data_IF_654282897365
#
_entry.id   IF_654282897365
#
_cell.length_a   1.000
_cell.length_b   1.000
_cell.length_c   1.000
_cell.angle_alpha   90.00
_cell.angle_beta   90.00
_cell.angle_gamma   90.00
#
_symmetry.space_group_name_H-M   'P 1'
#
loop_
_entity.id
_entity.type
_entity.pdbx_description
1 polymer ?
#
# COMPACT_ATOMS: atom_id res chain seq x y z
N UNK A 1 3.96 -42.08 -13.85
CA UNK A 1 4.54 -41.31 -12.44
C UNK A 1 5.27 -39.69 -13.30
N UNK A 2 4.75 -39.00 -12.71
CA UNK A 2 5.66 -37.95 -12.76
C UNK A 2 6.60 -37.34 -11.54
N UNK A 3 7.43 -37.38 -11.29
CA UNK A 3 8.80 -37.15 -10.24
C UNK A 3 7.95 -35.72 -9.56
N UNK A 4 6.94 -35.10 -8.86
CA UNK A 4 7.37 -34.19 -8.19
C UNK A 4 8.00 -33.82 -7.65
N UNK A 5 9.20 -33.09 -7.89
CA UNK A 5 10.34 -32.49 -7.20
C UNK A 5 9.61 -31.89 -6.15
N UNK A 6 10.14 -32.35 -4.68
CA UNK A 6 9.81 -31.31 -4.01
C UNK A 6 11.06 -30.64 -3.78
N UNK A 7 10.70 -29.14 -4.33
CA UNK A 7 12.22 -28.72 -3.92
C UNK A 7 11.76 -28.04 -2.61
N UNK A 8 12.28 -28.27 -1.67
CA UNK A 8 12.53 -27.70 -0.26
C UNK A 8 12.55 -26.50 -0.37
N UNK A 9 11.94 -25.34 -0.58
CA UNK A 9 12.20 -23.86 -0.51
C UNK A 9 12.26 -23.60 0.93
N UNK A 10 14.15 -23.73 0.97
CA UNK A 10 14.34 -23.34 2.14
C UNK A 10 14.23 -22.35 3.09
N UNK A 11 13.89 -21.89 3.68
CA UNK A 11 13.42 -20.77 4.36
C UNK A 11 15.07 -19.76 4.79
N UNK A 12 14.73 -18.56 3.52
CA UNK A 12 15.35 -17.91 3.33
C UNK A 12 15.88 -16.90 4.50
N UNK A 13 16.97 -16.50 5.17
CA UNK A 13 16.71 -15.42 6.19
C UNK A 13 17.74 -14.30 5.43
N UNK A 14 16.31 -13.05 5.55
CA UNK A 14 16.54 -11.62 4.76
C UNK A 14 16.85 -10.96 6.19
N UNK A 15 17.93 -10.17 5.95
CA UNK A 15 18.67 -9.05 7.10
C UNK A 15 17.92 -7.77 6.64
N UNK A 16 17.33 -7.26 7.65
CA UNK A 16 16.33 -6.10 7.56
C UNK A 16 16.95 -4.78 7.62
N UNK A 17 16.82 -3.69 7.16
CA UNK A 17 17.39 -2.32 7.20
C UNK A 17 16.31 -1.81 7.92
N UNK A 18 16.42 -1.27 9.68
CA UNK A 18 15.46 0.29 9.82
C UNK A 18 15.04 1.02 9.33
N UNK A 19 13.43 1.30 8.86
CA UNK A 19 12.28 1.89 7.98
C UNK A 19 12.04 2.87 8.56
N UNK A 20 12.27 4.39 8.40
CA UNK A 20 11.47 5.36 8.87
C UNK A 20 10.53 6.10 7.85
N UNK A 21 9.13 6.06 8.16
CA UNK A 21 8.22 6.76 7.39
C UNK A 21 8.07 7.62 6.84
N UNK A 22 9.12 8.73 6.67
CA UNK A 22 9.27 9.90 5.96
C UNK A 22 8.47 10.30 4.83
N UNK A 23 7.27 10.37 5.11
CA UNK A 23 6.21 10.76 4.48
C UNK A 23 6.47 11.73 3.41
N UNK A 24 6.88 11.35 2.10
CA UNK A 24 7.15 11.82 1.15
C UNK A 24 6.13 13.13 1.10
N UNK A 25 6.24 14.56 1.11
CA UNK A 25 7.51 14.98 0.46
C UNK A 25 8.51 15.56 1.02
N UNK A 26 8.95 14.57 1.24
CA UNK A 26 11.16 14.36 1.10
C UNK A 26 11.55 15.42 2.39
N UNK A 27 12.11 14.90 3.19
CA UNK A 27 13.33 14.66 3.79
C UNK A 27 13.65 14.77 5.28
N UNK A 28 14.42 13.06 5.38
CA UNK A 28 15.48 12.62 6.31
C UNK A 28 15.31 13.20 7.80
N UNK A 29 16.11 12.48 8.84
CA UNK A 29 16.55 11.16 8.92
C UNK A 29 16.13 10.04 9.64
N UNK A 30 16.30 9.07 9.28
CA UNK A 30 16.24 7.87 10.00
C UNK A 30 17.68 6.90 10.30
N UNK A 31 17.90 7.95 11.85
CA UNK A 31 19.01 7.24 12.22
C UNK A 31 18.20 6.99 13.76
N UNK A 32 18.49 5.93 14.30
CA UNK A 32 18.46 5.41 15.54
C UNK A 32 19.09 6.37 16.33
N UNK A 33 18.30 7.33 17.14
CA UNK A 33 18.64 8.66 17.85
C UNK A 33 19.16 7.93 19.11
N UNK A 34 20.35 7.95 18.97
CA UNK A 34 21.66 7.29 19.70
C UNK A 34 21.65 8.52 20.87
N UNK A 35 21.34 8.23 21.98
CA UNK A 35 21.50 8.72 22.99
C UNK A 35 22.37 8.61 24.48
N UNK A 36 23.73 9.04 24.04
CA UNK A 36 24.47 8.79 24.87
C UNK A 36 24.04 9.45 26.73
N UNK A 37 24.42 8.44 27.31
CA UNK A 37 24.18 8.56 28.78
C UNK A 37 25.37 8.70 29.94
N UNK A 38 25.53 10.16 29.82
CA UNK A 38 26.59 10.55 31.01
C UNK A 38 25.92 10.61 32.43
N UNK A 39 27.08 9.29 32.91
CA UNK A 39 26.57 9.23 34.70
C UNK A 39 25.24 8.40 34.65
N UNK A 40 24.62 7.74 33.60
CA UNK A 40 23.04 7.53 33.73
C UNK A 40 22.20 8.05 33.15
N UNK A 41 21.99 9.91 33.02
CA UNK A 41 21.53 10.35 32.31
C UNK A 41 21.49 11.02 31.07
N UNK A 42 20.49 11.41 30.26
CA UNK A 42 20.59 12.23 29.09
C UNK A 42 19.68 13.12 28.82
N UNK A 43 19.18 13.76 28.28
CA UNK A 43 18.42 14.73 27.85
C UNK A 43 17.72 13.94 26.64
N UNK A 44 16.63 13.78 26.15
CA UNK A 44 16.07 12.93 24.97
C UNK A 44 14.96 14.56 24.29
N UNK A 45 15.65 14.67 22.90
CA UNK A 45 14.57 15.91 22.02
C UNK A 45 13.64 15.29 21.42
N UNK A 46 12.45 15.60 21.59
CA UNK A 46 11.27 14.82 20.30
C UNK A 46 10.79 16.35 20.05
N UNK A 47 11.14 16.37 18.79
CA UNK A 47 10.45 17.86 18.22
C UNK A 47 11.06 19.00 18.98
N UNK A 48 10.11 20.04 19.10
CA UNK A 48 11.22 21.36 20.19
C UNK A 48 11.22 20.89 21.75
N UNK A 49 10.24 19.84 22.38
CA UNK A 49 10.28 19.57 23.31
C UNK A 49 11.31 18.61 23.99
N UNK A 50 11.91 18.59 25.29
CA UNK A 50 13.05 17.94 26.05
C UNK A 50 12.01 17.12 27.30
N UNK A 51 13.13 15.93 27.15
CA UNK A 51 13.22 14.74 27.81
C UNK A 51 13.96 14.94 28.72
N UNK A 52 13.90 14.68 30.45
CA UNK A 52 15.04 14.35 31.09
C UNK A 52 14.72 12.33 31.09
N UNK A 53 15.68 11.72 30.85
CA UNK A 53 15.72 10.30 31.00
C UNK A 53 17.05 9.54 32.01
N UNK A 54 16.25 8.90 32.82
CA UNK A 54 17.56 8.17 33.55
C UNK A 54 17.62 6.73 33.88
N UNK A 55 18.75 6.33 33.31
CA UNK A 55 18.44 4.88 33.61
C UNK A 55 19.63 4.36 35.04
N UNK A 56 18.42 3.88 35.78
CA UNK A 56 18.95 3.02 37.12
C UNK A 56 19.48 1.86 37.21
N UNK A 57 20.51 1.41 38.30
CA UNK A 57 20.66 0.18 38.36
C UNK A 57 19.32 -0.69 38.13
N UNK A 58 19.66 -1.95 36.96
CA UNK A 58 18.55 -2.69 36.44
C UNK A 58 17.68 -2.68 35.62
N UNK A 59 17.11 -2.83 35.19
CA UNK A 59 15.92 -2.41 34.09
C UNK A 59 14.91 -1.54 33.96
N UNK A 60 15.59 -0.39 34.88
CA UNK A 60 14.69 0.88 35.17
C UNK A 60 14.92 1.67 34.00
N UNK A 61 14.33 2.27 32.89
CA UNK A 61 13.99 3.52 32.62
C UNK A 61 13.08 4.73 33.01
N UNK A 62 13.69 6.25 33.45
CA UNK A 62 12.72 6.74 33.98
C UNK A 62 12.69 8.02 32.99
N UNK A 63 11.48 8.50 32.97
CA UNK A 63 11.15 9.60 31.62
C UNK A 63 10.57 10.58 32.01
N UNK A 64 11.20 12.00 32.73
CA UNK A 64 10.48 12.84 32.90
C UNK A 64 9.63 13.81 31.99
N UNK A 65 8.01 13.19 32.10
CA UNK A 65 7.25 13.99 31.16
C UNK A 65 6.12 14.91 31.42
N UNK A 66 6.80 15.54 32.83
CA UNK A 66 6.17 17.22 33.09
C UNK A 66 7.20 17.83 32.89
N UNK A 67 8.52 17.65 32.62
CA UNK A 67 9.36 18.56 32.99
C UNK A 67 9.98 19.46 33.66
N UNK A 68 9.47 18.61 34.99
CA UNK A 68 10.16 19.03 36.13
C UNK A 68 11.58 18.96 37.14
N UNK A 69 12.46 18.43 35.98
CA UNK A 69 13.80 17.57 36.63
C UNK A 69 14.06 16.61 37.73
N UNK A 70 13.02 16.29 37.84
CA UNK A 70 12.77 15.11 39.13
C UNK A 70 12.39 13.63 38.81
N UNK A 71 12.70 12.70 39.08
CA UNK A 71 12.27 11.66 38.70
C UNK A 71 11.48 11.19 39.85
N UNK A 72 10.37 10.63 38.81
CA UNK A 72 9.00 9.98 39.89
C UNK A 72 8.83 8.51 39.59
N UNK A 73 8.33 7.90 40.62
CA UNK A 73 7.48 6.69 40.49
C UNK A 73 6.98 6.63 39.30
N UNK A 74 5.62 7.19 39.22
CA UNK A 74 4.64 7.13 37.93
C UNK A 74 5.46 7.23 36.59
N UNK A 75 6.41 7.73 36.66
CA UNK A 75 7.74 7.87 35.26
C UNK A 75 8.34 6.64 34.58
N UNK A 76 8.12 5.23 35.83
CA UNK A 76 9.36 4.09 35.62
C UNK A 76 8.74 3.25 34.63
N UNK A 77 9.51 3.57 33.67
CA UNK A 77 9.63 2.06 32.34
C UNK A 77 10.40 0.96 33.01
N UNK A 78 9.88 -0.48 32.99
CA UNK A 78 10.67 -1.71 33.64
C UNK A 78 10.88 -2.24 32.23
N UNK A 79 11.94 -2.24 31.49
CA UNK A 79 12.52 -2.76 30.84
C UNK A 79 13.03 -4.50 30.68
N UNK A 80 12.78 -5.21 29.91
CA UNK A 80 12.84 -6.71 29.64
C UNK A 80 14.05 -6.63 29.64
N UNK A 81 14.86 -7.42 30.15
CA UNK A 81 16.11 -7.91 29.80
C UNK A 81 16.48 -9.23 29.62
N UNK A 82 17.29 -9.44 28.01
CA UNK A 82 18.02 -10.22 27.31
C UNK A 82 19.26 -10.57 27.51
N UNK A 83 19.47 -11.82 27.74
CA UNK A 83 20.91 -12.32 27.38
C UNK A 83 21.38 -12.65 26.05
N UNK A 84 22.25 -11.84 25.44
CA UNK A 84 22.71 -12.38 24.02
C UNK A 84 24.47 -12.66 24.26
N UNK A 85 24.87 -13.38 23.24
CA UNK A 85 26.11 -13.67 22.58
C UNK A 85 26.45 -13.80 21.64
N UNK A 86 26.51 -12.04 20.95
CA UNK A 86 26.91 -11.78 19.54
C UNK A 86 28.55 -12.30 19.41
N UNK A 87 29.15 -12.95 18.47
CA UNK A 87 30.55 -13.37 18.24
C UNK A 87 30.84 -14.24 19.71
N UNK A 88 30.49 -14.36 20.19
CA UNK A 88 30.55 -15.63 21.73
C UNK A 88 30.68 -14.31 22.80
N UNK A 89 30.68 -13.18 22.60
CA UNK A 89 30.85 -11.89 23.62
C UNK A 89 29.54 -12.04 24.57
N UNK A 90 29.07 -12.23 25.66
CA UNK A 90 27.86 -11.68 26.52
C UNK A 90 27.71 -10.45 26.81
N UNK A 91 26.20 -9.87 25.91
CA UNK A 91 25.96 -8.75 26.55
C UNK A 91 24.72 -8.73 26.57
N UNK A 92 24.06 -7.84 27.45
CA UNK A 92 22.47 -7.55 28.23
C UNK A 92 22.07 -6.59 27.48
N UNK A 93 20.84 -7.46 26.95
CA UNK A 93 20.27 -5.92 26.59
C UNK A 93 18.97 -6.04 27.02
N UNK A 94 18.71 -4.45 27.14
CA UNK A 94 17.23 -4.25 27.89
C UNK A 94 16.59 -4.08 27.14
N UNK A 95 15.11 -3.73 26.80
CA UNK A 95 14.54 -3.98 25.98
C UNK A 95 12.64 -3.30 26.53
N UNK A 96 12.26 -2.05 25.79
CA UNK A 96 11.34 -1.68 26.27
C UNK A 96 10.39 -0.61 25.21
N UNK A 97 9.53 -0.65 25.60
CA UNK A 97 9.01 0.71 25.22
C UNK A 97 8.16 1.85 25.63
N UNK A 98 8.41 2.97 24.90
CA UNK A 98 8.22 4.07 25.60
C UNK A 98 7.28 5.02 24.50
N UNK A 99 5.94 5.75 24.99
CA UNK A 99 5.13 6.52 24.25
C UNK A 99 5.90 7.76 24.22
N UNK A 100 5.65 8.82 23.48
CA UNK A 100 6.03 10.29 24.10
C UNK A 100 5.12 10.94 22.91
N UNK A 101 4.48 11.91 23.61
CA UNK A 101 3.52 13.33 23.12
C UNK A 101 3.47 13.45 21.74
N UNK A 102 2.53 13.14 20.91
CA UNK A 102 2.25 12.99 19.40
C UNK A 102 1.91 11.46 18.66
N UNK A 103 1.16 11.17 20.20
CA UNK A 103 0.90 10.00 19.81
C UNK A 103 2.12 8.69 19.14
N UNK A 104 3.61 9.16 18.72
CA UNK A 104 4.37 8.43 18.63
C UNK A 104 4.95 7.64 19.69
N UNK A 105 4.92 6.19 19.52
CA UNK A 105 5.98 5.12 20.22
C UNK A 105 7.07 5.02 19.65
N UNK A 106 8.42 4.48 20.61
CA UNK A 106 9.43 4.25 20.30
C UNK A 106 9.49 2.69 21.22
N UNK A 107 10.53 2.06 20.28
CA UNK A 107 11.16 0.76 20.65
C UNK A 107 12.55 1.81 21.82
N UNK A 108 12.92 1.63 22.92
CA UNK A 108 13.63 1.42 23.60
C UNK A 108 14.46 0.42 23.63
N UNK A 109 15.93 0.31 23.29
CA UNK A 109 17.17 -0.14 23.73
C UNK A 109 18.35 0.65 24.14
N UNK A 110 18.52 -0.56 25.55
CA UNK A 110 19.95 -0.03 26.09
C UNK A 110 20.95 -1.21 26.23
N UNK A 111 22.19 -1.21 25.98
CA UNK A 111 23.25 -2.20 25.80
C UNK A 111 24.30 -2.32 26.96
N UNK A 112 24.21 -2.80 28.16
CA UNK A 112 25.03 -3.21 28.93
C UNK A 112 25.91 -3.94 28.37
N UNK A 113 27.16 -3.72 28.20
CA UNK A 113 28.39 -4.61 28.08
C UNK A 113 29.90 -3.95 28.10
N UNK A 114 30.92 -5.01 29.20
CA UNK A 114 32.20 -5.02 28.73
C UNK A 114 32.52 -5.77 27.72
N UNK A 115 32.45 -5.76 27.16
CA UNK A 115 32.63 -6.39 25.99
C UNK A 115 34.00 -5.85 24.89
N UNK A 116 35.08 -6.56 24.18
CA UNK A 116 36.41 -5.42 23.25
C UNK A 116 35.15 -6.12 21.80
N UNK A 117 34.18 -6.00 21.13
CA UNK A 117 33.46 -6.05 20.41
C UNK A 117 32.83 -4.46 20.34
N UNK A 118 33.62 -4.14 18.91
CA UNK A 118 33.85 -2.55 18.32
C UNK A 118 32.24 -1.96 18.00
N UNK A 119 31.47 -2.62 17.58
CA UNK A 119 29.81 -2.28 17.74
C UNK A 119 29.43 -2.25 18.86
N UNK A 120 29.34 -3.19 19.46
CA UNK A 120 29.24 -2.96 21.32
C UNK A 120 29.59 -2.21 21.83
N UNK A 121 30.46 -2.00 21.81
CA UNK A 121 31.42 -0.64 22.08
C UNK A 121 30.80 0.84 22.12
N UNK A 122 30.91 1.01 20.14
CA UNK A 122 30.01 2.03 19.88
C UNK A 122 28.53 2.15 20.42
N UNK A 123 27.44 1.65 20.97
CA UNK A 123 26.41 1.57 21.46
C UNK A 123 26.86 2.03 23.27
N UNK A 124 27.86 0.95 23.57
CA UNK A 124 28.14 1.42 25.20
C UNK A 124 27.57 2.41 25.80
N UNK A 125 26.35 2.35 26.77
CA UNK A 125 25.74 3.64 28.08
C UNK A 125 24.95 4.60 26.88
N UNK A 126 24.46 3.74 25.84
CA UNK A 126 23.70 4.44 24.69
C UNK A 126 22.22 3.83 24.68
N UNK A 127 21.12 4.71 25.02
CA UNK A 127 19.77 4.64 24.88
C UNK A 127 19.37 4.66 23.08
N UNK A 128 19.20 3.26 22.22
CA UNK A 128 19.04 3.71 21.43
C UNK A 128 17.61 4.11 21.35
N UNK A 129 16.45 4.88 20.33
CA UNK A 129 15.20 5.07 20.39
C UNK A 129 14.93 4.56 18.80
N UNK A 130 14.14 3.99 18.65
CA UNK A 130 13.64 3.74 17.10
C UNK A 130 12.40 4.06 17.01
N UNK A 131 11.85 4.51 16.53
CA UNK A 131 10.07 5.13 16.08
C UNK A 131 9.59 3.80 15.74
N UNK A 132 8.18 3.26 15.84
CA UNK A 132 7.80 1.98 15.55
C UNK A 132 7.77 1.93 14.44
N UNK A 133 8.16 2.67 13.27
CA UNK A 133 8.59 2.38 12.00
C UNK A 133 9.54 1.18 11.90
N UNK A 134 8.94 0.94 10.39
CA UNK A 134 8.97 -0.71 10.02
C UNK A 134 10.51 -1.20 9.92
N UNK A 135 10.61 -2.15 9.28
CA UNK A 135 11.85 -2.46 8.79
C UNK A 135 11.45 -2.61 7.25
N UNK A 136 12.88 -2.67 6.35
CA UNK A 136 12.39 -2.71 5.25
C UNK A 136 13.84 -3.98 4.59
N UNK A 137 13.20 -4.86 3.52
CA UNK A 137 14.36 -5.68 3.01
C UNK A 137 13.87 -6.22 1.57
N UNK A 138 14.60 -7.32 1.08
CA UNK A 138 14.04 -7.47 -0.30
C UNK A 138 14.19 -9.14 0.12
N UNK A 139 12.83 -9.84 -0.56
CA UNK A 139 12.84 -11.27 -0.30
C UNK A 139 12.21 -11.76 -2.05
N UNK A 140 12.49 -13.05 -2.20
CA UNK A 140 12.45 -13.58 -3.44
C UNK A 140 10.88 -14.37 -2.67
N UNK A 141 9.77 -13.91 -3.89
CA UNK A 141 7.98 -15.16 -3.98
C UNK A 141 7.96 -14.98 -5.21
N UNK A 142 7.83 -16.62 -5.47
CA UNK A 142 7.73 -17.04 -6.77
C UNK A 142 8.72 -16.62 -7.41
N UNK A 143 10.12 -16.76 -7.10
CA UNK A 143 11.40 -16.40 -8.06
C UNK A 143 11.75 -15.01 -8.41
N UNK A 144 10.23 -14.15 -8.24
CA UNK A 144 10.53 -12.76 -8.27
C UNK A 144 11.21 -11.91 -6.98
N UNK A 145 12.33 -11.10 -6.86
CA UNK A 145 12.87 -10.75 -5.75
C UNK A 145 11.81 -9.42 -5.91
N UNK A 146 10.87 -8.98 -4.75
CA UNK A 146 10.51 -7.86 -4.05
C UNK A 146 10.79 -7.16 -3.07
N UNK A 147 10.55 -5.86 -3.01
CA UNK A 147 10.33 -5.13 -1.53
C UNK A 147 9.51 -5.33 -1.02
N UNK A 148 9.84 -5.42 0.57
CA UNK A 148 8.85 -5.02 1.66
C UNK A 148 8.95 -4.72 2.77
N UNK A 149 7.87 -4.25 3.45
CA UNK A 149 8.41 -3.41 4.83
C UNK A 149 7.70 -4.30 5.99
N UNK A 150 8.06 -4.37 7.44
CA UNK A 150 7.20 -5.01 8.19
C UNK A 150 7.24 -3.51 9.38
N UNK A 151 5.83 -3.39 9.55
CA UNK A 151 5.84 -2.54 10.81
C UNK A 151 4.97 -2.78 12.14
N UNK A 152 5.48 -2.31 13.10
CA UNK A 152 5.67 -3.09 14.41
C UNK A 152 6.38 -4.27 15.00
N UNK A 153 6.65 -4.26 16.27
CA UNK A 153 7.64 -5.44 17.12
C UNK A 153 7.41 -6.31 17.71
N UNK A 154 5.91 -6.30 17.72
CA UNK A 154 5.23 -7.71 18.01
C UNK A 154 5.09 -8.73 16.61
N UNK A 155 5.34 -10.10 16.85
CA UNK A 155 4.96 -10.90 15.60
C UNK A 155 3.97 -10.98 15.34
N UNK A 156 2.63 -11.18 16.16
CA UNK A 156 1.66 -11.92 16.18
C UNK A 156 0.45 -10.82 15.70
N UNK A 157 1.10 -9.29 15.36
CA UNK A 157 0.12 -8.20 15.33
C UNK A 157 1.12 -7.49 14.05
N UNK A 158 2.14 -7.67 13.84
CA UNK A 158 2.95 -7.14 12.77
C UNK A 158 2.24 -7.01 11.71
N UNK A 159 2.29 -6.00 10.78
CA UNK A 159 1.76 -5.72 9.62
C UNK A 159 3.42 -5.74 8.20
N UNK A 160 2.89 -6.82 7.74
CA UNK A 160 3.73 -7.01 6.83
C UNK A 160 3.04 -6.26 5.39
N UNK A 161 4.02 -5.65 4.54
CA UNK A 161 3.72 -4.77 3.41
C UNK A 161 4.84 -5.61 2.22
N UNK A 162 4.20 -6.03 0.98
CA UNK A 162 4.59 -6.19 0.06
C UNK A 162 4.92 -5.11 -0.92
N UNK A 163 5.66 -4.82 -2.37
CA UNK A 163 5.62 -4.43 -3.75
C UNK A 163 5.63 -5.31 -4.27
N UNK A 164 4.21 -5.65 -4.48
CA UNK A 164 4.05 -6.60 -5.44
C UNK A 164 3.82 -6.34 -7.03
N UNK A 165 3.51 -4.77 -7.32
CA UNK A 165 3.46 -4.37 -8.43
C UNK A 165 5.00 -3.52 -8.89
N UNK A 166 5.79 -3.71 -7.58
CA UNK A 166 6.85 -3.10 -7.99
C UNK A 166 7.17 -1.54 -8.57
N UNK A 167 6.21 -0.60 -8.19
CA UNK A 167 6.15 0.84 -8.07
C UNK A 167 7.23 1.36 -7.18
N UNK A 168 7.81 0.67 -6.21
CA UNK A 168 8.64 0.90 -4.67
C UNK A 168 7.46 1.50 -3.86
N UNK A 169 6.37 1.69 -3.93
CA UNK A 169 5.44 2.40 -2.79
C UNK A 169 4.70 1.31 -2.31
N UNK A 170 4.86 0.97 -1.03
CA UNK A 170 4.94 -0.13 -0.11
C UNK A 170 3.16 0.19 0.69
N UNK A 171 2.32 -0.58 0.46
CA UNK A 171 0.74 -0.36 1.17
C UNK A 171 0.28 0.50 0.50
N UNK A 172 -0.01 0.71 -1.07
CA UNK A 172 -1.21 1.90 -1.09
C UNK A 172 -2.62 0.75 -1.30
N UNK A 173 -2.49 -0.38 -1.34
CA UNK A 173 -3.68 -1.06 -1.90
C UNK A 173 -3.37 -2.03 -0.64
N UNK A 174 -4.72 -2.74 -0.29
CA UNK A 174 -4.70 -3.92 0.47
C UNK A 174 -4.32 -5.23 0.07
N UNK A 175 -3.92 -5.51 -1.15
CA UNK A 175 -3.18 -6.55 -1.45
C UNK A 175 -2.04 -6.71 -1.85
N UNK A 176 -1.43 -5.75 -1.03
CA UNK A 176 0.00 -5.43 -0.46
C UNK A 176 -0.07 -5.75 1.17
N UNK A 177 -0.73 -5.71 1.89
CA UNK A 177 -1.10 -5.53 3.23
C UNK A 177 -1.20 -7.14 3.45
N UNK A 178 -0.68 -7.26 4.64
CA UNK A 178 -0.31 -8.68 5.27
C UNK A 178 -0.39 -8.95 6.99
N UNK A 179 -1.53 -9.68 7.26
CA UNK A 179 -0.92 -9.76 8.85
C UNK A 179 0.53 -10.64 9.15
N UNK A 180 1.20 -10.02 9.31
CA UNK A 180 2.70 -10.97 9.80
C UNK A 180 2.98 -12.64 9.91
N UNK A 181 2.33 -12.48 11.03
CA UNK A 181 1.42 -13.90 11.82
C UNK A 181 0.67 -14.90 11.24
N UNK A 182 0.14 -14.25 9.96
CA UNK A 182 -0.68 -14.82 8.72
C UNK A 182 -0.22 -15.49 7.63
N UNK A 183 -0.48 -16.67 7.40
CA UNK A 183 -0.14 -17.10 6.07
C UNK A 183 -1.07 -15.95 5.02
N UNK A 184 0.21 -15.89 3.66
CA UNK A 184 -0.15 -14.76 2.87
C UNK A 184 -0.16 -15.63 1.71
N UNK A 185 -0.60 -14.97 0.34
CA UNK A 185 -0.69 -15.62 -0.91
C UNK A 185 0.10 -14.48 -1.74
N UNK A 186 1.12 -15.21 -2.89
CA UNK A 186 1.37 -14.40 -3.80
C UNK A 186 1.81 -14.90 -4.89
N UNK A 187 1.12 -14.67 -6.26
CA UNK A 187 1.12 -15.26 -7.28
C UNK A 187 0.79 -16.80 -7.18
N UNK A 188 -0.27 -17.39 -6.71
CA UNK A 188 -0.57 -18.66 -6.60
C UNK A 188 0.20 -19.16 -5.67
N UNK A 189 1.37 -18.66 -4.72
CA UNK A 189 1.99 -19.94 -3.64
C UNK A 189 1.53 -19.04 -2.11
N UNK A 190 1.84 -20.01 -1.38
CA UNK A 190 1.19 -19.28 0.03
C UNK A 190 2.64 -19.69 0.72
N UNK A 191 2.56 -18.26 0.85
CA UNK A 191 3.57 -18.09 2.11
C UNK A 191 3.66 -17.95 3.74
N UNK A 192 4.36 -18.08 4.67
CA UNK A 192 4.61 -17.65 5.33
C UNK A 192 5.39 -17.03 6.39
N UNK A 193 5.98 -15.97 7.34
CA UNK A 193 6.76 -15.48 8.17
C UNK A 193 7.13 -17.01 9.44
N UNK A 194 8.14 -17.78 9.29
CA UNK A 194 8.61 -18.34 10.41
C UNK A 194 9.65 -18.23 11.72
N UNK A 195 10.22 -17.09 11.19
CA UNK A 195 10.90 -16.03 12.68
C UNK A 195 10.90 -14.41 12.02
N UNK A 196 10.46 -13.79 12.80
CA UNK A 196 10.70 -12.66 13.30
C UNK A 196 11.50 -11.70 14.36
N UNK A 197 12.96 -11.24 13.88
CA UNK A 197 13.84 -10.98 15.33
C UNK A 197 13.87 -9.32 15.11
N UNK A 198 13.12 -8.36 15.81
CA UNK A 198 13.09 -7.13 16.16
C UNK A 198 14.40 -6.88 16.55
N UNK A 199 14.98 -5.88 16.37
CA UNK A 199 16.18 -6.00 16.62
C UNK A 199 17.36 -4.76 16.18
N UNK A 200 18.50 -5.01 16.98
CA UNK A 200 19.66 -3.94 16.47
C UNK A 200 20.28 -4.64 15.16
N UNK A 201 19.84 -5.96 14.64
CA UNK A 201 20.31 -6.55 13.81
C UNK A 201 18.91 -7.51 13.08
N UNK A 202 17.73 -6.32 12.85
CA UNK A 202 16.56 -7.31 12.03
C UNK A 202 16.90 -8.35 11.35
N UNK A 203 15.79 -9.29 11.83
CA UNK A 203 15.50 -10.44 10.31
C UNK A 203 14.47 -11.08 10.17
N UNK A 204 13.96 -11.22 9.39
CA UNK A 204 12.98 -12.20 8.85
C UNK A 204 13.28 -13.65 8.55
N UNK A 205 12.76 -14.41 8.73
CA UNK A 205 12.52 -15.42 7.34
C UNK A 205 10.80 -16.21 6.98
N UNK A 206 11.18 -16.29 5.87
CA UNK A 206 10.11 -16.35 5.03
C UNK A 206 10.00 -17.91 4.53
N UNK A 207 8.97 -18.87 4.84
CA UNK A 207 8.98 -19.88 3.69
C UNK A 207 7.96 -20.51 3.21
N UNK A 208 7.58 -21.82 2.19
CA UNK A 208 6.64 -22.03 1.77
C UNK A 208 5.61 -22.31 2.75
N UNK A 209 4.13 -21.95 2.76
CA UNK A 209 3.29 -22.54 4.17
C UNK A 209 2.85 -23.71 3.18
N UNK A 210 1.83 -24.78 4.07
CA UNK A 210 1.50 -25.95 3.96
C UNK A 210 -0.18 -25.91 3.89
N UNK A 211 -0.04 -24.53 4.51
CA UNK A 211 -1.82 -23.77 4.61
C UNK A 211 -2.03 -23.12 2.97
N UNK A 212 -2.96 -23.15 2.62
CA UNK A 212 -3.49 -22.60 1.39
C UNK A 212 -4.42 -21.42 1.75
N UNK A 213 -4.38 -20.00 1.13
CA UNK A 213 -4.81 -18.95 1.46
C UNK A 213 -5.16 -18.75 -0.01
N UNK A 214 -6.56 -18.00 -0.01
CA UNK A 214 -6.63 -17.17 -1.47
C UNK A 214 -6.08 -16.17 -1.52
N UNK A 215 -5.78 -16.01 -3.09
CA UNK A 215 -5.05 -14.75 -3.40
C UNK A 215 -5.85 -13.43 -3.26
N UNK A 216 -5.15 -12.32 -2.35
CA UNK A 216 -5.58 -11.07 -2.62
C UNK A 216 -5.19 -10.78 -4.05
N UNK A 217 -5.90 -10.28 -4.79
CA UNK A 217 -5.28 -9.71 -6.71
C UNK A 217 -5.26 -8.41 -6.65
N UNK A 218 -4.07 -7.99 -6.99
CA UNK A 218 -3.27 -6.48 -7.09
C UNK A 218 -4.56 -5.93 -7.91
N UNK A 219 -5.26 -4.63 -7.48
CA UNK A 219 -5.45 -3.79 -8.06
C UNK A 219 -4.85 -3.68 -9.53
N UNK A 220 -5.84 -3.34 -11.11
CA UNK A 220 -4.46 -3.10 -12.18
C UNK A 220 -3.78 -1.47 -11.84
N UNK A 221 -3.13 -1.51 -12.40
CA UNK A 221 -2.52 -0.03 -12.72
C UNK A 221 -3.09 1.03 -13.44
N UNK A 222 -3.90 1.63 -12.95
CA UNK A 222 -4.93 2.55 -14.19
C UNK A 222 -4.31 3.84 -14.28
N UNK A 223 -2.69 4.35 -13.79
CA UNK A 223 -2.06 5.34 -14.09
C UNK A 223 -2.10 5.99 -15.69
N UNK A 224 -1.73 7.22 -15.73
CA UNK A 224 -1.60 7.85 -17.24
C UNK A 224 -0.59 7.01 -17.79
N UNK A 225 -0.14 6.81 -19.17
CA UNK A 225 0.85 5.59 -20.17
C UNK A 225 0.67 4.20 -19.89
N UNK A 226 -0.79 4.00 -18.30
CA UNK A 226 -0.16 2.00 -18.80
C UNK A 226 -1.39 1.63 -19.48
N UNK A 227 -1.76 0.73 -19.49
CA UNK A 227 -2.92 -0.12 -20.52
C UNK A 227 -3.95 -0.35 -19.73
N UNK A 228 -5.01 -0.16 -19.74
CA UNK A 228 -5.99 -0.18 -19.44
C UNK A 228 -6.69 -1.74 -19.14
N UNK A 229 -7.18 -2.87 -18.50
CA UNK A 229 -7.16 -3.63 -18.52
C UNK A 229 -8.37 -4.13 -19.59
N UNK A 230 -8.04 -4.87 -20.30
CA UNK A 230 -9.29 -5.54 -21.51
C UNK A 230 -10.45 -6.06 -20.41
N UNK A 231 -11.47 -5.73 -21.29
CA UNK A 231 -13.03 -6.03 -20.74
C UNK A 231 -13.66 -6.59 -22.23
N UNK A 232 -14.64 -7.45 -21.88
CA UNK A 232 -15.89 -7.63 -22.80
C UNK A 232 -17.26 -7.77 -21.93
N UNK A 233 -18.03 -7.32 -22.75
CA UNK A 233 -19.13 -6.91 -22.47
C UNK A 233 -20.38 -7.06 -23.37
N UNK A 234 -21.75 -7.01 -23.01
CA UNK A 234 -22.87 -6.68 -24.37
C UNK A 234 -23.48 -5.75 -23.78
N UNK A 235 -24.08 -5.25 -24.99
CA UNK A 235 -25.37 -4.23 -25.32
C UNK A 235 -26.56 -4.65 -24.62
N UNK A 236 -27.42 -4.01 -24.73
CA UNK A 236 -28.67 -4.31 -24.09
C UNK A 236 -29.26 -5.05 -25.27
N UNK A 237 -29.04 -4.76 -26.69
CA UNK A 237 -29.56 -5.71 -27.92
C UNK A 237 -28.62 -6.71 -27.65
N UNK A 238 -27.58 -7.11 -27.30
CA UNK A 238 -26.74 -8.03 -27.21
C UNK A 238 -25.84 -8.58 -27.71
N UNK A 239 -25.37 -7.04 -28.67
CA UNK A 239 -23.86 -7.18 -29.18
C UNK A 239 -22.93 -6.81 -28.72
N UNK A 240 -21.81 -7.74 -29.02
CA UNK A 240 -20.32 -7.88 -28.30
C UNK A 240 -20.07 -6.65 -28.66
N UNK A 241 -19.20 -6.09 -27.16
CA UNK A 241 -18.29 -5.24 -26.79
C UNK A 241 -17.25 -5.60 -26.12
N UNK A 242 -15.89 -5.23 -26.84
CA UNK A 242 -14.62 -5.26 -26.57
C UNK A 242 -14.16 -3.61 -26.26
N UNK A 243 -13.51 -3.73 -24.89
CA UNK A 243 -12.94 -2.48 -24.76
C UNK A 243 -11.50 -2.46 -24.11
N UNK A 244 -10.42 -1.86 -24.22
CA UNK A 244 -10.60 -0.73 -25.33
C UNK A 244 -10.23 -1.08 -26.52
N UNK A 245 -10.30 -2.41 -27.06
CA UNK A 245 -9.57 -3.01 -28.89
C UNK A 245 -10.50 -2.85 -29.44
N UNK A 246 -11.99 -2.75 -29.54
CA UNK A 246 -13.13 -2.39 -30.37
C UNK A 246 -12.96 -1.26 -30.94
N UNK A 247 -12.42 -0.28 -30.58
CA UNK A 247 -12.54 1.33 -30.93
C UNK A 247 -11.38 1.95 -31.52
N UNK A 248 -10.52 0.81 -32.32
CA UNK A 248 -8.87 1.25 -33.33
C UNK A 248 -9.40 2.49 -33.57
N UNK A 249 -8.05 3.48 -33.27
CA UNK A 249 -8.12 5.29 -34.00
C UNK A 249 -8.98 6.20 -33.44
N UNK A 250 -10.00 5.79 -32.22
CA UNK A 250 -10.76 6.42 -31.26
C UNK A 250 -10.40 6.93 -29.82
N UNK A 251 -10.05 8.40 -29.41
CA UNK A 251 -10.04 7.99 -28.14
C UNK A 251 -11.20 8.08 -27.19
N UNK A 252 -11.16 6.92 -26.28
CA UNK A 252 -12.35 6.26 -25.83
C UNK A 252 -12.69 6.93 -24.21
N UNK A 253 -13.85 7.16 -23.85
CA UNK A 253 -14.28 7.42 -22.60
C UNK A 253 -14.51 6.45 -22.04
N UNK A 254 -14.10 5.53 -21.02
CA UNK A 254 -15.20 4.70 -20.11
C UNK A 254 -16.01 5.26 -19.50
N UNK A 255 -17.24 5.37 -18.90
CA UNK A 255 -18.40 5.75 -18.06
C UNK A 255 -18.60 4.53 -17.42
N UNK A 256 -18.46 3.95 -15.89
CA UNK A 256 -19.17 2.89 -15.60
C UNK A 256 -20.30 3.92 -14.74
N UNK A 257 -21.37 3.41 -14.11
CA UNK A 257 -22.16 4.52 -14.19
C UNK A 257 -23.94 3.50 -13.67
N UNK A 258 -24.76 3.93 -13.04
CA UNK A 258 -25.64 3.29 -12.62
C UNK A 258 -26.92 4.35 -12.81
N UNK A 259 -28.50 3.87 -12.60
CA UNK A 259 -29.20 4.61 -13.25
C UNK A 259 -29.57 5.20 -11.49
N UNK A 260 -29.62 4.32 -10.70
CA UNK A 260 -29.75 5.11 -8.97
C UNK A 260 -28.70 6.07 -9.00
N UNK A 261 -27.60 6.00 -9.67
CA UNK A 261 -26.36 7.04 -9.24
C UNK A 261 -26.62 8.42 -9.37
N UNK A 262 -26.71 9.19 -8.42
CA UNK A 262 -27.32 10.93 -8.39
C UNK A 262 -25.92 11.92 -9.03
N UNK A 263 -24.97 11.73 -8.76
CA UNK A 263 -23.54 12.25 -9.39
C UNK A 263 -23.41 11.73 -10.63
N UNK A 264 -23.23 10.21 -10.99
CA UNK A 264 -23.60 10.38 -12.65
C UNK A 264 -24.75 10.91 -13.71
N UNK A 265 -26.10 10.78 -12.85
CA UNK A 265 -26.88 11.46 -13.60
C UNK A 265 -26.43 13.02 -13.79
N UNK A 266 -25.73 13.39 -13.32
CA UNK A 266 -25.02 14.81 -13.17
C UNK A 266 -23.85 14.86 -14.14
N UNK A 267 -23.12 13.91 -14.79
CA UNK A 267 -22.19 13.94 -15.65
C UNK A 267 -22.87 14.03 -16.84
N UNK A 268 -23.99 13.40 -17.35
CA UNK A 268 -25.11 12.75 -17.84
C UNK A 268 -24.64 14.48 -19.38
N UNK A 269 -25.02 15.40 -19.07
CA UNK A 269 -25.02 16.92 -19.78
C UNK A 269 -23.61 17.08 -20.18
N UNK A 270 -22.66 16.97 -19.37
CA UNK A 270 -21.26 16.94 -19.82
C UNK A 270 -20.73 15.81 -20.68
N UNK A 271 -20.89 15.14 -20.45
CA UNK A 271 -20.20 13.96 -21.14
C UNK A 271 -21.20 13.77 -22.33
N UNK A 272 -22.65 14.09 -22.92
CA UNK A 272 -23.69 14.29 -23.85
C UNK A 272 -22.79 15.45 -24.78
N UNK A 273 -22.64 16.98 -24.02
CA UNK A 273 -22.15 17.97 -25.14
C UNK A 273 -20.76 17.59 -25.44
N UNK A 274 -20.06 17.08 -24.55
CA UNK A 274 -18.50 16.11 -25.07
C UNK A 274 -18.49 15.57 -26.17
N UNK A 275 -19.55 14.57 -26.27
CA UNK A 275 -19.82 13.63 -27.29
C UNK A 275 -20.37 14.27 -28.85
N UNK A 276 -20.86 15.18 -28.42
CA UNK A 276 -21.69 15.70 -29.53
C UNK A 276 -20.93 16.55 -30.27
N UNK A 277 -19.82 16.99 -29.59
CA UNK A 277 -18.77 18.07 -30.11
C UNK A 277 -17.69 17.58 -31.14
N UNK A 278 -17.16 16.22 -29.96
CA UNK A 278 -15.94 15.74 -30.73
C UNK A 278 -16.12 14.61 -31.35
N UNK A 279 -17.01 13.65 -31.35
CA UNK A 279 -17.19 12.39 -32.51
C UNK A 279 -17.08 12.23 -33.25
N UNK A 280 -17.21 13.37 -34.32
CA UNK A 280 -16.80 13.61 -35.74
C UNK A 280 -14.72 13.19 -35.45
N UNK A 281 -14.29 13.94 -34.38
CA UNK A 281 -12.88 13.78 -34.48
C UNK A 281 -12.09 13.08 -33.38
N UNK A 282 -13.09 11.75 -33.58
CA UNK A 282 -12.49 10.50 -33.39
C UNK A 282 -12.85 10.25 -31.81
N UNK A 283 -13.62 10.48 -31.41
CA UNK A 283 -13.86 10.20 -29.80
C UNK A 283 -14.96 9.72 -29.66
N UNK A 284 -15.05 8.49 -28.91
CA UNK A 284 -16.07 7.95 -28.42
C UNK A 284 -16.12 7.25 -27.17
N UNK A 285 -17.44 7.11 -26.60
CA UNK A 285 -18.10 6.71 -25.13
C UNK A 285 -18.67 5.53 -25.28
N UNK A 286 -17.80 4.51 -24.01
CA UNK A 286 -18.41 3.40 -23.66
C UNK A 286 -19.02 3.29 -21.86
N UNK A 287 -19.93 3.06 -21.82
CA UNK A 287 -20.75 3.43 -20.64
C UNK A 287 -21.05 1.66 -20.36
N UNK A 288 -20.92 1.73 -19.50
CA UNK A 288 -20.86 0.46 -18.33
C UNK A 288 -21.83 0.17 -17.56
N UNK A 289 -23.29 -0.03 -17.71
CA UNK A 289 -24.39 0.18 -16.39
C UNK A 289 -24.16 -1.21 -15.56
N UNK A 290 -23.85 -0.34 -14.37
CA UNK A 290 -23.61 -1.57 -13.42
C UNK A 290 -24.99 -1.80 -12.52
N UNK A 291 -26.06 -1.22 -12.88
CA UNK A 291 -27.70 -2.24 -12.34
C UNK A 291 -28.05 -3.23 -12.05
N UNK A 292 -28.72 -3.65 -11.35
CA UNK A 292 -29.00 -4.56 -10.55
C UNK A 292 -29.50 -5.63 -11.92
N UNK A 293 -28.87 -7.27 -11.34
CA UNK A 293 -30.14 -8.50 -12.61
C UNK A 293 -31.43 -7.98 -12.37
N UNK A 294 -32.03 -7.87 -13.67
CA UNK A 294 -33.52 -7.81 -14.01
C UNK A 294 -33.93 -6.30 -14.08
N UNK A 295 -32.98 -5.15 -14.18
CA UNK A 295 -33.37 -3.76 -14.11
C UNK A 295 -33.25 -3.57 -15.97
N UNK A 296 -32.86 -4.25 -16.93
CA UNK A 296 -33.16 -3.95 -18.13
C UNK A 296 -33.42 -3.08 -18.63
N UNK A 297 -34.92 -3.11 -18.73
CA UNK A 297 -36.50 -2.31 -19.30
C UNK A 297 -35.95 -0.64 -18.48
N UNK A 298 -35.74 -0.73 -16.98
CA UNK A 298 -35.36 0.54 -16.83
C UNK A 298 -34.63 1.29 -17.08
N UNK A 299 -32.98 0.53 -17.36
CA UNK A 299 -32.08 1.22 -17.68
C UNK A 299 -31.95 1.40 -19.31
N UNK A 300 -32.87 0.81 -20.26
CA UNK A 300 -33.04 1.13 -21.64
C UNK A 300 -33.79 2.54 -21.85
N UNK A 301 -35.34 2.67 -20.55
CA UNK A 301 -35.96 3.78 -20.46
C UNK A 301 -35.04 5.13 -20.47
N UNK A 302 -34.53 4.67 -19.61
CA UNK A 302 -33.23 6.18 -18.65
C UNK A 302 -32.21 5.94 -20.06
N UNK A 303 -31.86 5.04 -20.75
CA UNK A 303 -31.12 5.89 -21.36
C UNK A 303 -31.59 6.69 -23.03
N UNK A 304 -32.69 6.18 -23.22
CA UNK A 304 -33.94 6.87 -23.83
C UNK A 304 -34.24 8.52 -23.70
N UNK A 305 -34.53 8.47 -22.59
CA UNK A 305 -35.01 9.47 -22.07
C UNK A 305 -33.95 10.68 -21.76
N UNK A 306 -32.98 10.01 -21.51
CA UNK A 306 -31.66 11.07 -21.30
C UNK A 306 -30.74 11.43 -22.83
N UNK A 307 -30.92 10.59 -23.95
CA UNK A 307 -30.11 10.79 -24.81
C UNK A 307 -28.83 10.22 -25.19
N UNK A 308 -28.60 9.12 -24.39
CA UNK A 308 -27.24 8.54 -23.87
C UNK A 308 -26.97 7.72 -25.33
N UNK A 309 -26.56 7.75 -26.10
CA UNK A 309 -26.84 7.05 -27.67
C UNK A 309 -25.88 6.04 -28.29
N UNK A 310 -24.79 6.77 -27.36
CA UNK A 310 -23.55 6.24 -27.44
C UNK A 310 -23.11 4.48 -27.31
N UNK A 311 -21.96 3.94 -26.95
CA UNK A 311 -21.86 2.39 -26.88
C UNK A 311 -22.36 2.30 -25.56
N UNK A 312 -23.70 1.72 -25.11
CA UNK A 312 -23.59 1.37 -23.43
C UNK A 312 -23.88 -0.23 -23.81
N UNK A 313 -23.05 -1.01 -22.60
CA UNK A 313 -22.78 -2.12 -22.07
C UNK A 313 -23.63 -2.27 -20.66
N UNK A 314 -24.68 -3.52 -20.64
CA UNK A 314 -25.42 -3.82 -19.23
C UNK A 314 -24.63 -4.81 -18.67
N UNK A 315 -24.19 -4.74 -17.93
CA UNK A 315 -23.56 -5.74 -16.55
C UNK A 315 -24.73 -6.79 -15.98
N UNK A 316 -25.61 -6.10 -15.14
CA UNK A 316 -26.66 -6.46 -14.65
C UNK A 316 -26.09 -7.32 -13.42
N UNK A 317 -24.87 -7.04 -12.74
CA UNK A 317 -24.55 -8.00 -11.54
C UNK A 317 -24.10 -6.74 -10.46
N UNK A 318 -24.42 -5.43 -10.33
CA UNK A 318 -24.30 -4.63 -9.59
C UNK A 318 -22.66 -4.46 -9.33
N UNK A 319 -22.25 -4.46 -7.90
CA UNK A 319 -20.96 -4.07 -7.97
C UNK A 319 -19.93 -5.54 -8.24
N UNK A 320 -20.86 -6.63 -8.45
CA UNK A 320 -20.26 -7.92 -8.57
C UNK A 320 -20.29 -7.77 -10.43
N UNK A 321 -20.24 -6.99 -10.88
CA UNK A 321 -19.88 -6.97 -12.57
C UNK A 321 -18.43 -7.12 -12.76
N UNK A 322 -18.46 -7.56 -13.83
CA UNK A 322 -16.85 -7.77 -14.58
C UNK A 322 -15.68 -6.54 -14.21
N UNK A 323 -16.62 -5.67 -15.10
CA UNK A 323 -15.89 -4.01 -14.88
C UNK A 323 -16.10 -3.53 -13.65
N UNK A 324 -16.11 -3.31 -12.62
CA UNK A 324 -15.99 -3.36 -11.33
C UNK A 324 -15.05 -4.58 -10.58
N UNK A 325 -15.11 -5.26 -10.96
CA UNK A 325 -14.11 -6.50 -10.55
C UNK A 325 -12.71 -6.34 -11.27
N UNK A 326 -12.95 -6.02 -12.34
CA UNK A 326 -11.57 -6.33 -13.10
C UNK A 326 -10.57 -4.78 -12.38
N UNK A 327 -11.60 -3.50 -12.20
CA UNK A 327 -11.19 -2.29 -12.46
C UNK A 327 -11.08 -1.82 -10.91
N UNK A 328 -11.01 -2.96 -9.78
CA UNK A 328 -11.28 -2.58 -8.18
C UNK A 328 -12.30 -1.52 -8.47
N UNK A 329 -13.48 -1.04 -8.77
CA UNK A 329 -13.84 0.19 -8.65
C UNK A 329 -14.86 0.11 -7.49
N UNK A 330 -15.05 0.50 -6.45
CA UNK A 330 -15.49 0.74 -5.29
C UNK A 330 -16.48 2.19 -5.13
N UNK A 331 -16.70 2.65 -6.71
CA UNK A 331 -17.45 4.34 -6.22
C UNK A 331 -17.71 4.81 -7.53
N UNK A 332 -18.78 4.93 -7.69
CA UNK A 332 -19.60 5.50 -9.42
C UNK A 332 -19.87 6.89 -9.19
N UNK A 333 -19.51 8.13 -10.30
CA UNK A 333 -19.17 7.49 -11.29
C UNK A 333 -17.73 7.16 -11.49
N UNK A 334 -17.31 6.07 -12.40
CA UNK A 334 -15.65 6.04 -13.01
C UNK A 334 -15.66 6.40 -13.64
N UNK A 335 -13.95 6.93 -14.57
CA UNK A 335 -14.49 7.59 -15.89
C UNK A 335 -13.11 7.30 -15.93
N UNK A 336 -12.48 6.72 -17.02
CA UNK A 336 -10.92 6.35 -17.79
C UNK A 336 -11.11 6.96 -19.19
N UNK A 337 -9.84 7.45 -19.35
CA UNK A 337 -9.86 7.74 -21.01
C UNK A 337 -8.67 6.98 -21.64
N UNK A 338 -8.92 6.61 -22.18
CA UNK A 338 -7.90 5.68 -23.04
C UNK A 338 -8.11 5.58 -24.79
N UNK A 339 -6.80 5.53 -25.16
CA UNK A 339 -6.38 5.44 -26.31
C UNK A 339 -7.18 3.58 -27.30
N UNK A 340 -7.98 3.87 -27.80
CA UNK A 340 -8.77 2.21 -28.98
C UNK A 340 -8.01 1.68 -29.34
N UNK A 341 -6.67 1.99 -29.73
CA UNK A 341 -5.79 1.19 -30.82
C UNK A 341 -4.87 0.51 -29.67
N UNK A 342 -3.76 1.54 -28.81
CA UNK A 342 -2.93 0.96 -27.94
C UNK A 342 -3.65 0.22 -26.55
N UNK A 343 -4.84 0.55 -26.05
CA UNK A 343 -5.11 0.38 -24.70
C UNK A 343 -4.65 1.05 -23.61
N UNK A 344 -4.11 2.41 -24.26
CA UNK A 344 -2.85 3.03 -23.14
C UNK A 344 -3.53 4.06 -22.29
N UNK A 345 -3.91 4.43 -21.44
CA UNK A 345 -4.64 5.81 -20.43
C UNK A 345 -4.11 6.64 -20.92
N UNK A 346 -5.03 7.85 -21.56
CA UNK A 346 -4.75 9.13 -21.46
C UNK A 346 -5.36 10.14 -20.47
N UNK A 347 -5.63 9.84 -19.54
CA UNK A 347 -6.47 10.41 -18.94
C UNK A 347 -7.19 10.05 -17.86
N UNK A 348 -7.34 10.30 -16.31
CA UNK A 348 -7.60 9.09 -14.95
C UNK A 348 -9.00 10.62 -14.59
N UNK A 349 -9.79 10.37 -13.95
CA UNK A 349 -11.07 10.95 -13.27
C UNK A 349 -10.77 12.33 -12.84
N UNK A 350 -9.97 12.38 -12.12
CA UNK A 350 -9.23 13.91 -11.96
C UNK A 350 -9.54 15.20 -13.31
N UNK A 351 -9.75 14.63 -13.99
CA UNK A 351 -9.49 15.62 -15.59
C UNK A 351 -10.82 15.13 -16.46
N UNK A 352 -11.75 14.04 -15.86
CA UNK A 352 -12.88 13.77 -16.99
C UNK A 352 -14.13 14.30 -16.44
N UNK A 353 -14.18 14.96 -15.20
CA UNK A 353 -15.52 15.05 -14.55
C UNK A 353 -16.10 16.65 -15.13
N UNK A 354 -17.20 16.91 -15.24
CA UNK A 354 -17.85 18.14 -15.55
C UNK A 354 -17.32 19.29 -16.14
N UNK A 355 -16.80 20.37 -16.51
CA UNK A 355 -16.60 21.22 -17.82
C UNK A 355 -15.07 20.60 -17.98
N UNK A 356 -14.21 19.52 -17.01
CA UNK A 356 -13.15 19.86 -17.34
C UNK A 356 -13.29 18.75 -18.64
N UNK A 357 -14.27 17.80 -18.94
CA UNK A 357 -13.52 16.69 -19.72
C UNK A 357 -13.77 17.51 -20.91
N UNK A 358 -14.44 18.18 -21.49
CA UNK A 358 -14.14 18.80 -22.39
C UNK A 358 -12.90 19.59 -23.00
N UNK A 359 -12.13 19.91 -21.85
CA UNK A 359 -11.34 20.69 -22.20
C UNK A 359 -9.90 19.85 -22.09
N UNK A 360 -10.02 18.36 -21.58
CA UNK A 360 -8.85 17.39 -21.66
C UNK A 360 -9.01 16.85 -22.79
N UNK A 361 -10.27 16.92 -23.28
CA UNK A 361 -10.60 16.53 -25.18
C UNK A 361 -9.72 17.69 -26.15
N UNK A 362 -9.97 18.28 -25.88
CA UNK A 362 -9.27 19.17 -27.12
C UNK A 362 -7.78 19.11 -26.87
N UNK A 363 -7.05 18.80 -25.46
CA UNK A 363 -5.78 18.50 -25.84
C UNK A 363 -5.03 17.12 -26.41
N UNK A 364 -6.06 16.24 -25.86
CA UNK A 364 -5.67 15.30 -26.11
C UNK A 364 -6.11 15.38 -27.58
N UNK A 365 -6.99 15.28 -27.97
CA UNK A 365 -7.61 15.33 -30.02
C UNK A 365 -6.74 16.54 -30.41
N UNK A 366 -6.08 17.55 -30.30
CA UNK A 366 -5.15 18.39 -30.82
C UNK A 366 -4.09 17.28 -30.79
N UNK A 367 -3.42 16.81 -29.48
CA UNK A 367 -1.80 15.87 -29.86
C UNK A 367 -2.23 14.90 -31.26
N UNK A 368 -3.03 14.05 -31.61
CA UNK A 368 -3.60 12.76 -32.37
C UNK A 368 -3.05 13.43 -33.51
N UNK A 369 -3.83 14.83 -33.95
CA UNK A 369 -3.83 15.09 -35.05
C UNK A 369 -2.32 16.09 -35.61
N UNK A 370 -1.52 15.76 -35.30
CA UNK A 370 0.22 16.10 -35.60
C UNK A 370 0.72 14.48 -35.42
#
# INVERSE_FOLDING_TARGET
MIPFSLALLQAQTVPLTPFVDDGGTKTHPIDPMIVRLTKGVATLRVGTKGYRVWLRPGPNLIVDRNGNGRAEPSERIRLETRRLVPNGSPVTLYLGSLALPGNVRYDVRFVDSNTNNAEVQRLRNALVLMPTSGYVGKASFGGKAMRFAIRGSDPQSAALFVDRDGDGVLGTVPAEMFTLSEPFNIGGTTYKAVSYQPGLQPSIRFTVSPRRVAEVFMPPDLRVGKIAPSLTGRTLAGKPVKFPKGFPGKVVLMDVWATWCGPCRAEIPYIRDAYAKYRKRGFEVVSFSIDDPGTQKQVAAFIKANGTNWTQVFEGKGWQSPVCQRYNIKGIPFVLLVDGSTGKILATEEYLRGPRLAATLEGVLAMRGR
#
